data_IF_204038710948
#
_entry.id   IF_204038710948
#
_cell.length_a   1.000
_cell.length_b   1.000
_cell.length_c   1.000
_cell.angle_alpha   90.00
_cell.angle_beta   90.00
_cell.angle_gamma   90.00
#
_symmetry.space_group_name_H-M   'P 1'
#
loop_
_entity.id
_entity.type
_entity.pdbx_description
1 polymer ?
#
# COMPACT_ATOMS: atom_id res chain seq x y z
N UNK A 1 18.92 11.02 -10.83
CA UNK A 1 18.80 10.45 -9.30
C UNK A 1 17.60 10.82 -8.94
N UNK A 2 16.36 11.95 -9.73
CA UNK A 2 15.20 12.22 -9.79
C UNK A 2 14.34 11.03 -9.59
N UNK A 3 14.24 10.49 -10.39
CA UNK A 3 13.17 8.71 -10.41
C UNK A 3 13.44 7.84 -9.34
N UNK A 4 14.53 7.75 -8.52
CA UNK A 4 14.67 6.87 -7.60
C UNK A 4 14.47 7.80 -6.49
N UNK A 5 14.05 8.73 -6.16
CA UNK A 5 13.19 8.92 -4.85
C UNK A 5 11.57 8.87 -5.16
N UNK A 6 11.42 9.01 -6.00
CA UNK A 6 10.12 8.59 -6.26
C UNK A 6 9.49 7.24 -6.53
N UNK A 7 10.78 6.50 -6.46
CA UNK A 7 10.36 4.67 -6.78
C UNK A 7 10.48 4.33 -5.24
N UNK A 8 11.23 4.79 -4.32
CA UNK A 8 11.75 4.44 -2.99
C UNK A 8 10.21 5.34 -2.60
N UNK A 9 9.28 6.05 -2.59
CA UNK A 9 8.01 6.53 -2.36
C UNK A 9 7.05 5.47 -2.48
N UNK A 10 6.89 4.95 -3.59
CA UNK A 10 5.38 3.94 -3.92
C UNK A 10 5.99 2.96 -3.65
N UNK A 11 7.25 2.16 -3.29
CA UNK A 11 7.75 1.19 -2.69
C UNK A 11 7.41 0.83 -0.78
N UNK A 12 7.76 2.18 -0.51
CA UNK A 12 7.45 2.66 1.45
C UNK A 12 5.90 2.40 1.17
N UNK A 13 4.93 2.55 0.10
CA UNK A 13 3.58 2.59 0.18
C UNK A 13 2.99 0.97 0.09
N UNK A 14 3.63 0.20 -0.82
CA UNK A 14 3.59 -1.18 -1.06
C UNK A 14 4.18 -1.81 0.20
N UNK A 15 5.01 -1.51 0.95
CA UNK A 15 4.90 -1.86 2.50
C UNK A 15 4.50 -1.82 3.11
N UNK A 16 3.92 -0.26 3.43
CA UNK A 16 2.91 -0.14 4.33
C UNK A 16 1.52 -0.63 4.12
N UNK A 17 0.98 -1.10 2.84
CA UNK A 17 -0.26 -1.50 2.64
C UNK A 17 -0.21 -3.16 2.62
N UNK A 18 1.72 -4.00 2.55
CA UNK A 18 1.42 -5.28 2.79
C UNK A 18 1.55 -5.27 4.43
N UNK A 19 2.30 -4.63 5.39
CA UNK A 19 2.08 -4.10 6.49
C UNK A 19 0.93 -4.56 7.11
N UNK A 20 -0.23 -3.18 6.87
CA UNK A 20 -1.67 -3.29 7.49
C UNK A 20 -2.49 -4.31 7.15
N UNK A 21 -1.82 -5.22 5.79
CA UNK A 21 -2.69 -6.25 5.50
C UNK A 21 -1.97 -7.46 6.34
N UNK A 22 -1.09 -7.78 6.76
CA UNK A 22 -1.04 -8.87 7.48
C UNK A 22 -1.27 -8.36 8.87
N UNK A 23 -1.47 -7.33 9.50
CA UNK A 23 -1.76 -6.67 10.72
C UNK A 23 -3.54 -6.86 10.74
N UNK A 24 -4.22 -6.90 9.49
CA UNK A 24 -5.85 -7.06 9.59
C UNK A 24 -5.57 -9.19 9.25
N UNK A 25 -4.46 -9.48 9.00
CA UNK A 25 -4.87 -10.78 9.19
C UNK A 25 -4.51 -11.33 10.39
N UNK A 26 -4.08 -10.71 11.25
CA UNK A 26 -3.42 -11.48 12.98
C UNK A 26 -4.85 -11.14 13.42
N UNK A 27 -5.53 -9.71 13.34
CA UNK A 27 -6.62 -9.37 13.96
C UNK A 27 -7.96 -10.15 13.73
N UNK A 28 -7.72 -11.13 12.66
CA UNK A 28 -8.82 -11.16 11.82
C UNK A 28 -10.52 -11.92 12.21
N UNK A 29 -10.31 -11.82 13.81
CA UNK A 29 -11.75 -12.04 14.49
C UNK A 29 -12.53 -10.82 14.75
N UNK A 30 -11.76 -9.63 14.92
CA UNK A 30 -12.16 -8.45 14.84
C UNK A 30 -13.05 -7.52 14.01
N UNK A 31 -13.92 -7.21 13.58
CA UNK A 31 -14.98 -6.32 12.93
C UNK A 31 -13.94 -5.13 12.39
N UNK A 32 -12.65 -5.10 13.28
CA UNK A 32 -11.88 -4.16 12.87
C UNK A 32 -11.09 -4.52 11.25
N UNK A 33 -10.77 -5.77 11.42
CA UNK A 33 -10.12 -6.49 10.32
C UNK A 33 -10.58 -6.47 8.66
N UNK A 34 -12.04 -6.57 9.12
CA UNK A 34 -12.26 -5.89 7.67
C UNK A 34 -12.19 -4.97 7.10
N UNK A 35 -12.27 -3.81 7.76
CA UNK A 35 -11.63 -2.28 7.94
C UNK A 35 -10.50 -2.22 7.37
N UNK A 36 -9.15 -2.68 8.09
CA UNK A 36 -8.37 -2.88 8.16
C UNK A 36 -7.36 -3.68 6.71
N UNK A 37 -8.13 -4.76 6.05
CA UNK A 37 -8.06 -5.03 4.74
C UNK A 37 -8.67 -4.04 3.94
N UNK A 38 -9.71 -3.61 3.91
CA UNK A 38 -10.14 -2.34 3.37
C UNK A 38 -9.07 -1.26 2.92
N UNK A 39 -8.75 -0.85 3.65
CA UNK A 39 -7.77 0.19 3.74
C UNK A 39 -6.56 -0.06 3.32
N UNK A 40 -6.20 -1.77 3.48
CA UNK A 40 -4.60 -1.87 2.91
C UNK A 40 -4.93 -2.13 1.04
N UNK A 41 -5.80 -2.60 0.96
CA UNK A 41 -6.27 -2.58 -0.92
C UNK A 41 -6.57 -1.04 -1.07
N UNK A 42 -7.09 -0.34 -0.77
CA UNK A 42 -7.27 1.37 -1.21
C UNK A 42 -5.03 1.60 -1.25
N UNK A 43 -4.44 1.58 -0.09
CA UNK A 43 -3.06 2.25 -0.41
C UNK A 43 -2.59 1.29 -1.26
N UNK A 44 -2.96 0.10 -1.62
CA UNK A 44 -2.23 -0.44 -2.60
C UNK A 44 -2.42 0.01 -4.11
N UNK A 45 -3.77 -0.08 -4.17
CA UNK A 45 -4.34 0.82 -5.72
C UNK A 45 -3.54 2.09 -5.47
N UNK A 46 -4.07 2.57 -4.87
CA UNK A 46 -3.43 4.57 -4.76
C UNK A 46 -1.05 4.04 -4.95
N UNK A 47 -1.26 3.78 -4.39
CA UNK A 47 0.55 2.83 -4.85
C UNK A 47 1.07 2.83 -6.01
N UNK A 48 0.18 1.69 -6.69
CA UNK A 48 -0.48 1.12 -8.02
C UNK A 48 -0.44 2.52 -8.83
N UNK A 49 -1.17 3.64 -8.89
CA UNK A 49 -1.65 4.69 -9.99
C UNK A 49 -0.77 5.39 -9.85
N UNK A 50 0.18 5.94 -8.19
CA UNK A 50 0.98 6.32 -8.26
C UNK A 50 2.28 5.77 -9.31
N UNK A 51 2.36 4.57 -8.97
CA UNK A 51 3.58 3.83 -9.96
C UNK A 51 3.50 3.83 -11.51
N UNK A 52 2.53 4.11 -12.04
CA UNK A 52 1.62 3.96 -13.16
C UNK A 52 1.87 5.43 -14.02
N UNK A 53 2.05 6.68 -13.00
CA UNK A 53 1.54 7.66 -13.39
C UNK A 53 3.33 8.45 -13.46
N UNK A 54 3.83 7.24 -12.70
CA UNK A 54 5.31 8.27 -12.30
C UNK A 54 6.43 7.44 -13.49
N UNK A 55 5.99 6.42 -13.84
CA UNK A 55 6.92 5.18 -14.35
C UNK A 55 6.44 5.49 -15.64
N UNK A 56 4.99 5.36 -16.30
CA UNK A 56 4.75 6.05 -17.88
C UNK A 56 5.67 7.06 -18.12
N UNK A 57 5.74 8.12 -17.82
CA UNK A 57 6.97 9.22 -17.74
C UNK A 57 8.30 9.03 -18.22
#
# INVERSE_FOLDING_TARGET
MRNRKKMLIVFAFVVAAAMLFRFALAIVHDDFSVVMIVVSVILLVVAMVFFVIYFKE
#
